data_IF_621970401167
#
_entry.id   IF_621970401167
#
_cell.length_a   1.000
_cell.length_b   1.000
_cell.length_c   1.000
_cell.angle_alpha   90.00
_cell.angle_beta   90.00
_cell.angle_gamma   90.00
#
_symmetry.space_group_name_H-M   'P 1'
#
loop_
_entity.id
_entity.type
_entity.pdbx_description
1 polymer ?
#
# COMPACT_ATOMS: atom_id res chain seq x y z
N UNK A 1 -38.06 -19.74 40.27
CA UNK A 1 -38.98 -20.28 39.08
C UNK A 1 -37.57 -18.73 38.14
N UNK A 2 -36.57 -19.21 37.94
CA UNK A 2 -35.38 -18.75 37.58
C UNK A 2 -34.63 -19.06 36.78
N UNK A 3 -35.12 -18.70 35.63
CA UNK A 3 -33.92 -18.89 34.65
C UNK A 3 -34.12 -17.52 33.33
N UNK A 4 -33.21 -17.01 33.58
CA UNK A 4 -33.26 -16.13 32.89
C UNK A 4 -31.90 -15.37 32.83
N UNK A 5 -30.58 -16.64 32.84
CA UNK A 5 -29.17 -16.39 32.55
C UNK A 5 -28.12 -16.91 31.85
N UNK A 6 -28.58 -17.33 30.52
CA UNK A 6 -27.94 -18.29 29.96
C UNK A 6 -27.85 -18.35 27.96
N UNK A 7 -28.33 -17.11 27.67
CA UNK A 7 -27.94 -17.05 26.60
C UNK A 7 -26.86 -16.30 26.09
N UNK A 8 -26.17 -15.51 26.53
CA UNK A 8 -24.94 -15.20 26.22
C UNK A 8 -23.42 -15.80 26.26
N UNK A 9 -23.64 -17.08 26.91
CA UNK A 9 -22.27 -17.95 26.79
C UNK A 9 -22.21 -18.87 25.57
N UNK A 10 -23.37 -18.72 24.56
CA UNK A 10 -23.35 -19.81 23.48
C UNK A 10 -23.10 -19.25 22.33
N UNK A 11 -22.38 -18.01 22.14
CA UNK A 11 -21.45 -17.27 21.05
C UNK A 11 -20.26 -17.85 21.07
N UNK A 12 -19.59 -17.83 22.45
CA UNK A 12 -18.34 -17.98 22.79
C UNK A 12 -18.23 -19.73 22.53
N UNK A 13 -18.49 -20.33 22.32
CA UNK A 13 -18.77 -21.82 22.42
C UNK A 13 -18.64 -22.14 20.55
N UNK A 14 -19.07 -21.40 19.64
CA UNK A 14 -18.85 -21.47 18.31
C UNK A 14 -17.75 -21.20 17.57
N UNK A 15 -17.37 -20.80 18.53
CA UNK A 15 -15.07 -20.94 17.80
C UNK A 15 -14.48 -21.59 18.76
N UNK A 16 -15.33 -22.53 19.14
CA UNK A 16 -14.23 -23.98 19.46
C UNK A 16 -14.80 -25.47 19.15
N UNK A 17 -14.35 -25.88 18.37
CA UNK A 17 -14.16 -27.07 17.89
C UNK A 17 -15.38 -27.42 16.44
N UNK A 18 -14.99 -26.69 15.55
CA UNK A 18 -15.48 -27.67 14.27
C UNK A 18 -13.89 -28.33 14.05
N UNK A 19 -13.98 -29.56 14.70
CA UNK A 19 -12.73 -30.61 14.11
C UNK A 19 -12.90 -30.98 12.69
N UNK A 20 -12.61 -30.21 12.08
CA UNK A 20 -11.85 -30.56 10.68
C UNK A 20 -10.48 -31.34 10.22
N UNK A 21 -10.28 -32.02 9.80
CA UNK A 21 -9.45 -33.16 9.88
C UNK A 21 -8.85 -32.35 8.16
N UNK A 22 -8.17 -31.51 8.54
CA UNK A 22 -7.54 -30.54 7.05
C UNK A 22 -5.81 -30.83 7.75
N UNK A 23 -4.75 -31.10 7.37
CA UNK A 23 -3.55 -30.67 7.36
C UNK A 23 -3.06 -29.49 8.39
N UNK A 24 -1.89 -29.70 9.21
CA UNK A 24 -1.45 -28.77 10.42
C UNK A 24 -1.57 -27.76 9.74
N UNK A 25 -2.03 -26.54 9.41
CA UNK A 25 -1.41 -25.31 8.99
C UNK A 25 -0.02 -24.96 9.49
N UNK A 26 0.51 -24.94 8.37
CA UNK A 26 2.12 -24.28 8.93
C UNK A 26 1.98 -22.97 10.09
N UNK A 27 3.30 -22.97 11.00
CA UNK A 27 2.81 -22.22 12.11
C UNK A 27 3.37 -20.52 11.47
N UNK A 28 3.85 -20.41 10.00
CA UNK A 28 3.72 -19.52 9.67
C UNK A 28 2.61 -18.83 8.71
N UNK A 29 1.62 -19.51 8.47
CA UNK A 29 0.41 -19.25 8.22
C UNK A 29 -0.72 -19.01 8.73
N UNK A 30 0.03 -19.31 10.17
CA UNK A 30 -1.20 -18.36 11.53
C UNK A 30 -0.60 -17.33 12.06
N UNK A 31 0.39 -16.97 12.20
CA UNK A 31 1.34 -15.84 11.98
C UNK A 31 0.78 -14.70 11.36
N UNK A 32 1.04 -15.60 9.77
CA UNK A 32 0.72 -14.71 8.87
C UNK A 32 -1.12 -14.14 8.69
N UNK A 33 -1.67 -15.11 9.42
CA UNK A 33 -3.27 -14.57 9.41
C UNK A 33 -3.21 -13.21 10.39
N UNK A 34 -2.49 -14.31 11.32
CA UNK A 34 -3.07 -13.12 12.65
C UNK A 34 -1.99 -11.20 12.27
N UNK A 35 -1.28 -11.54 11.45
CA UNK A 35 -0.84 -10.13 11.26
C UNK A 35 -1.61 -9.33 9.65
N UNK A 36 -2.52 -9.85 9.35
CA UNK A 36 -3.50 -9.43 8.16
C UNK A 36 -4.82 -9.42 9.34
N UNK A 37 -5.58 -10.20 10.32
CA UNK A 37 -6.41 -10.05 10.60
C UNK A 37 -7.44 -8.53 11.36
N UNK A 38 -6.27 -7.73 11.93
CA UNK A 38 -6.75 -6.50 12.08
C UNK A 38 -7.21 -5.70 10.95
N UNK A 39 -6.58 -6.08 9.97
CA UNK A 39 -7.13 -5.52 8.43
C UNK A 39 -8.57 -5.88 8.18
N UNK A 40 -8.90 -6.96 8.53
CA UNK A 40 -10.19 -7.83 8.29
C UNK A 40 -11.26 -7.11 8.77
N UNK A 41 -11.42 -6.75 9.99
CA UNK A 41 -12.46 -6.00 10.60
C UNK A 41 -12.94 -5.48 9.95
N UNK A 42 -14.74 -6.24 8.92
CA UNK A 42 -15.10 -5.61 8.36
C UNK A 42 -16.47 -4.70 9.24
N UNK A 43 -16.69 -3.37 9.36
CA UNK A 43 -18.10 -3.20 9.72
C UNK A 43 -18.78 -3.16 8.85
N UNK A 44 -20.11 -3.85 9.50
CA UNK A 44 -21.07 -4.66 8.68
C UNK A 44 -21.72 -3.60 7.82
N UNK A 45 -21.99 -2.14 8.12
CA UNK A 45 -21.85 -1.57 6.96
C UNK A 45 -20.59 -0.59 6.66
N UNK A 46 -20.12 -1.00 5.27
CA UNK A 46 -19.18 0.10 4.66
C UNK A 46 -20.14 1.20 4.13
N UNK A 47 -19.51 2.37 4.87
CA UNK A 47 -20.42 3.50 4.46
C UNK A 47 -20.55 3.86 2.41
N UNK A 48 -21.35 3.80 1.66
CA UNK A 48 -21.46 3.78 0.47
C UNK A 48 -20.79 4.86 -0.39
N UNK A 49 -20.90 5.97 0.79
CA UNK A 49 -20.32 7.27 -0.17
C UNK A 49 -18.90 7.36 0.42
N UNK A 50 -18.27 6.51 1.03
CA UNK A 50 -16.65 6.12 1.47
C UNK A 50 -16.12 5.61 -0.06
N UNK A 51 -16.53 4.08 -0.04
CA UNK A 51 -16.24 3.69 -1.31
C UNK A 51 -16.77 4.37 -2.68
N UNK A 52 -17.58 5.05 -2.99
CA UNK A 52 -17.44 5.89 -3.65
C UNK A 52 -16.54 6.53 -3.88
N UNK A 53 -16.41 7.79 -2.81
CA UNK A 53 -15.17 8.95 -2.92
C UNK A 53 -14.03 8.13 -3.16
N UNK A 54 -13.45 7.22 -2.91
CA UNK A 54 -12.31 6.31 -3.42
C UNK A 54 -12.39 5.64 -4.33
N UNK A 55 -13.39 4.99 -5.21
CA UNK A 55 -13.47 5.12 -6.09
C UNK A 55 -12.97 5.86 -7.13
N UNK A 56 -13.91 7.36 -7.12
CA UNK A 56 -13.73 8.29 -7.65
C UNK A 56 -12.03 8.75 -7.84
N UNK A 57 -11.66 9.15 -6.84
CA UNK A 57 -9.67 9.43 -6.71
C UNK A 57 -9.35 8.13 -7.39
N UNK A 58 -9.40 7.15 -7.47
CA UNK A 58 -8.38 6.12 -8.36
C UNK A 58 -8.98 6.30 -9.65
N UNK A 59 -9.81 6.77 -9.49
CA UNK A 59 -10.54 6.93 -11.26
C UNK A 59 -9.97 8.19 -11.68
N UNK A 60 -9.86 9.12 -10.82
CA UNK A 60 -9.00 10.50 -11.22
C UNK A 60 -7.50 10.32 -11.35
N UNK A 61 -6.96 9.60 -10.42
CA UNK A 61 -5.34 9.06 -10.63
C UNK A 61 -5.31 8.26 -11.86
N UNK A 62 -5.93 7.31 -12.17
CA UNK A 62 -5.67 6.36 -13.49
C UNK A 62 -5.75 7.71 -14.98
N UNK A 63 -6.99 8.87 -14.96
CA UNK A 63 -7.19 9.50 -15.85
C UNK A 63 -5.86 10.29 -16.06
N UNK A 64 -5.84 11.08 -14.47
CA UNK A 64 -4.31 11.84 -14.67
C UNK A 64 -3.04 10.99 -15.37
N UNK A 65 -2.76 9.79 -15.37
CA UNK A 65 -1.57 8.41 -15.65
C UNK A 65 -1.77 8.85 -17.43
N UNK A 66 -3.20 8.80 -17.54
CA UNK A 66 -2.97 8.75 -19.28
C UNK A 66 -3.10 9.95 -19.86
N UNK A 67 -2.86 11.12 -19.33
CA UNK A 67 -2.07 12.09 -19.36
C UNK A 67 -0.64 12.29 -19.52
N UNK A 68 -0.03 11.62 -18.35
CA UNK A 68 0.99 11.63 -18.22
C UNK A 68 1.92 11.07 -19.62
N UNK A 69 3.49 12.18 -20.56
CA UNK A 69 3.92 11.99 -20.95
C UNK A 69 5.00 12.90 -20.99
N UNK A 70 5.91 12.20 -21.37
CA UNK A 70 7.53 12.72 -21.39
C UNK A 70 7.80 12.78 -23.20
N UNK A 71 8.38 14.10 -23.22
CA UNK A 71 8.64 14.55 -24.75
C UNK A 71 9.98 13.96 -24.75
N UNK A 72 9.97 13.09 -26.21
CA UNK A 72 11.14 12.28 -26.46
C UNK A 72 12.27 13.40 -26.61
N UNK A 73 12.08 14.52 -27.54
CA UNK A 73 13.23 15.50 -28.07
C UNK A 73 13.51 16.28 -26.58
N UNK A 74 12.75 16.68 -25.97
CA UNK A 74 12.96 17.58 -24.74
C UNK A 74 13.66 16.64 -23.74
N UNK A 75 13.41 15.57 -23.10
CA UNK A 75 13.36 14.66 -22.40
C UNK A 75 12.74 15.38 -21.00
N UNK A 76 12.06 15.85 -20.82
CA UNK A 76 11.10 17.21 -20.11
C UNK A 76 9.65 16.25 -20.38
N UNK A 77 8.85 16.70 -18.88
CA UNK A 77 7.75 16.73 -18.70
C UNK A 77 6.93 17.54 -20.03
N UNK A 78 5.82 17.49 -20.76
CA UNK A 78 5.16 17.93 -21.45
C UNK A 78 4.47 19.16 -20.05
N UNK A 79 4.10 20.27 -20.55
CA UNK A 79 3.10 21.14 -19.60
C UNK A 79 2.10 20.97 -18.98
N UNK A 80 1.24 20.17 -20.12
CA UNK A 80 0.01 19.53 -19.39
C UNK A 80 0.06 18.38 -18.65
N UNK A 81 1.05 17.51 -18.87
CA UNK A 81 1.63 16.38 -18.09
C UNK A 81 2.11 16.78 -16.50
N UNK A 82 2.89 17.92 -17.31
CA UNK A 82 2.98 18.52 -15.69
C UNK A 82 2.59 18.75 -14.16
N UNK A 83 1.16 19.88 -14.65
CA UNK A 83 0.06 20.34 -13.86
C UNK A 83 -0.52 19.40 -13.71
N UNK A 84 -1.18 18.24 -14.46
CA UNK A 84 -2.10 17.14 -14.01
C UNK A 84 -1.13 16.40 -13.07
N UNK A 85 -0.23 15.61 -13.12
CA UNK A 85 0.90 15.04 -12.48
C UNK A 85 1.38 15.84 -11.12
N UNK A 86 1.14 17.18 -10.97
CA UNK A 86 1.20 18.07 -9.66
C UNK A 86 -0.16 17.38 -8.96
N UNK A 87 -0.99 17.69 -9.41
CA UNK A 87 -2.71 17.32 -8.87
C UNK A 87 -2.45 15.72 -7.90
N UNK A 88 -2.04 15.10 -8.93
CA UNK A 88 -1.86 13.84 -8.11
C UNK A 88 -0.56 13.23 -8.05
N UNK A 89 0.23 13.96 -7.75
CA UNK A 89 1.68 14.09 -6.82
C UNK A 89 2.46 13.11 -7.08
N UNK A 90 2.69 12.44 -8.64
CA UNK A 90 3.09 11.70 -9.60
C UNK A 90 4.37 12.11 -9.67
N UNK A 91 4.33 13.60 -10.41
CA UNK A 91 4.92 14.24 -10.94
C UNK A 91 6.53 14.85 -9.71
N UNK A 92 6.38 14.86 -8.90
CA UNK A 92 7.32 15.53 -7.53
C UNK A 92 7.84 15.62 -7.10
N UNK A 93 8.65 13.49 -7.56
CA UNK A 93 9.85 13.31 -7.94
C UNK A 93 10.68 13.98 -8.79
N UNK A 94 10.17 13.97 -9.83
CA UNK A 94 10.52 15.06 -11.10
C UNK A 94 10.82 16.76 -11.13
N UNK A 95 9.69 17.09 -10.31
CA UNK A 95 9.82 18.52 -9.81
C UNK A 95 11.20 18.93 -8.77
N UNK A 96 11.41 17.86 -8.15
CA UNK A 96 12.26 18.45 -7.26
C UNK A 96 13.41 18.18 -7.25
N UNK A 97 13.76 17.39 -8.68
CA UNK A 97 15.36 16.86 -9.17
C UNK A 97 16.43 16.16 -8.19
N UNK A 98 17.31 16.89 -7.69
CA UNK A 98 18.41 16.54 -7.03
C UNK A 98 17.67 16.29 -5.45
N UNK A 99 16.44 16.16 -5.25
CA UNK A 99 15.80 15.98 -3.79
C UNK A 99 14.60 15.05 -4.27
N UNK A 100 14.72 14.46 -5.34
CA UNK A 100 13.71 13.06 -5.62
C UNK A 100 13.91 12.02 -4.68
N UNK A 101 15.49 12.18 -4.61
CA UNK A 101 16.75 10.98 -3.68
C UNK A 101 15.72 11.00 -1.94
N UNK A 102 16.07 12.32 -1.85
CA UNK A 102 15.43 12.77 -0.40
C UNK A 102 13.85 11.93 -0.11
N UNK A 103 13.01 12.85 -0.62
CA UNK A 103 11.72 12.58 -1.29
C UNK A 103 11.68 10.98 -0.88
N UNK A 104 12.06 9.93 -1.57
CA UNK A 104 12.28 8.98 -1.64
C UNK A 104 12.70 7.92 -0.18
N UNK A 105 13.43 9.15 0.35
CA UNK A 105 13.83 8.46 1.53
C UNK A 105 12.58 8.23 2.74
N UNK A 106 11.87 9.84 2.96
CA UNK A 106 10.91 10.08 3.38
C UNK A 106 9.70 9.03 3.38
N UNK A 107 9.59 9.12 1.85
CA UNK A 107 8.37 8.39 1.85
C UNK A 107 8.43 6.87 2.37
N UNK A 108 9.46 6.42 2.09
CA UNK A 108 9.79 4.96 2.83
C UNK A 108 9.76 5.24 4.56
N UNK A 109 10.28 6.44 5.17
CA UNK A 109 10.12 5.83 6.38
C UNK A 109 8.62 5.90 6.57
N UNK A 110 7.55 6.75 6.20
CA UNK A 110 6.01 6.73 6.06
C UNK A 110 5.72 5.35 5.74
N UNK A 111 5.80 4.80 4.96
CA UNK A 111 5.56 3.17 5.07
C UNK A 111 5.55 2.21 5.69
N UNK A 112 7.27 2.42 6.21
CA UNK A 112 7.85 1.57 7.00
C UNK A 112 6.95 2.14 8.52
N UNK A 113 6.56 3.25 9.06
CA UNK A 113 5.88 3.59 10.34
C UNK A 113 4.81 2.90 10.27
N UNK A 114 3.99 2.99 9.39
CA UNK A 114 2.89 2.17 8.80
C UNK A 114 2.83 0.74 8.77
N UNK A 115 3.57 0.44 8.26
CA UNK A 115 3.95 -1.36 8.49
C UNK A 115 3.79 -1.71 9.72
N UNK A 116 4.90 -0.52 11.00
CA UNK A 116 5.27 -0.83 12.10
C UNK A 116 3.87 -0.94 12.84
N UNK A 117 3.20 0.11 12.50
CA UNK A 117 1.93 0.47 13.21
C UNK A 117 0.88 -1.06 12.90
N UNK A 118 0.63 -1.02 11.98
CA UNK A 118 0.05 -2.78 11.47
C UNK A 118 0.25 -3.88 12.32
N UNK A 119 2.15 -4.23 12.35
CA UNK A 119 2.29 -4.93 13.02
C UNK A 119 1.86 -5.07 15.05
N UNK A 120 2.12 -3.68 15.31
CA UNK A 120 1.76 -3.11 16.81
C UNK A 120 0.01 -3.69 16.92
N UNK A 121 -0.78 -3.31 16.11
CA UNK A 121 -2.01 -3.69 15.83
C UNK A 121 -2.48 -5.04 15.66
N UNK A 122 -1.81 -5.35 15.36
CA UNK A 122 -1.66 -7.19 14.86
C UNK A 122 -1.74 -8.37 16.72
N UNK A 123 -0.56 -7.31 17.24
CA UNK A 123 -0.12 -8.36 18.52
C UNK A 123 -0.73 -7.93 19.41
N UNK A 124 -1.43 -6.65 19.25
CA UNK A 124 -1.94 -6.08 20.33
C UNK A 124 -3.88 -6.06 20.21
N UNK A 125 -4.20 -7.18 19.02
CA UNK A 125 -5.34 -6.90 18.65
C UNK A 125 -6.35 -7.43 19.68
N UNK A 126 -6.18 -8.04 20.61
CA UNK A 126 -7.02 -8.69 21.92
C UNK A 126 -7.27 -8.00 22.61
N UNK A 127 -6.09 -6.83 22.97
CA UNK A 127 -6.82 -5.55 23.99
C UNK A 127 -6.87 -4.41 22.99
N UNK A 128 -6.94 -3.80 22.12
CA UNK A 128 -7.42 -3.25 21.56
C UNK A 128 -8.86 -3.11 21.32
N UNK A 129 -9.26 -4.35 20.53
CA UNK A 129 -10.57 -4.85 20.54
C UNK A 129 -11.45 -4.34 21.76
N UNK A 130 -11.16 -4.57 22.79
CA UNK A 130 -11.45 -4.54 24.05
C UNK A 130 -11.49 -2.95 25.02
N UNK A 131 -10.52 -1.84 24.49
CA UNK A 131 -9.89 -0.86 25.27
C UNK A 131 -10.95 0.43 23.68
N UNK A 132 -10.40 0.12 22.89
CA UNK A 132 -10.65 1.42 21.86
C UNK A 132 -10.25 0.76 20.12
N UNK A 133 -11.93 0.25 19.58
CA UNK A 133 -12.07 -0.24 18.57
C UNK A 133 -11.90 0.91 17.28
N UNK A 134 -11.57 1.99 17.91
CA UNK A 134 -11.44 2.99 16.94
C UNK A 134 -10.09 3.01 16.17
N UNK A 135 -9.33 2.91 16.63
CA UNK A 135 -7.62 2.46 16.31
C UNK A 135 -7.39 1.56 15.49
N UNK A 136 -8.26 0.51 15.18
CA UNK A 136 -8.46 -0.44 14.01
C UNK A 136 -9.41 -0.24 12.83
N UNK A 137 -10.17 0.88 13.05
CA UNK A 137 -10.84 1.84 12.19
C UNK A 137 -9.59 2.82 11.31
N UNK A 138 -9.69 3.48 12.21
CA UNK A 138 -8.08 4.31 11.47
C UNK A 138 -6.91 3.61 10.50
N UNK A 139 -7.05 2.42 11.52
CA UNK A 139 -5.33 1.82 10.64
C UNK A 139 -6.07 1.18 9.40
N UNK A 140 -7.14 0.68 9.28
CA UNK A 140 -7.99 0.27 8.12
C UNK A 140 -8.02 1.39 6.90
N UNK A 141 -8.47 2.72 7.63
CA UNK A 141 -8.64 3.75 6.74
C UNK A 141 -7.60 4.44 6.16
N UNK A 142 -5.92 4.26 6.97
CA UNK A 142 -5.14 4.34 6.54
C UNK A 142 -4.28 3.85 5.36
N UNK A 143 -4.69 2.39 5.56
CA UNK A 143 -4.27 1.46 4.90
C UNK A 143 -4.74 1.13 3.12
N UNK A 144 -6.21 1.74 3.86
CA UNK A 144 -7.13 1.99 2.22
C UNK A 144 -6.29 3.13 1.38
N UNK A 145 -6.14 4.35 2.15
CA UNK A 145 -5.44 5.47 1.50
C UNK A 145 -4.32 5.23 1.00
N UNK A 146 -3.41 4.76 1.48
CA UNK A 146 -2.15 3.92 1.44
C UNK A 146 -1.96 3.04 -0.13
N UNK A 147 -3.13 2.24 -0.21
CA UNK A 147 -3.18 1.31 -1.19
C UNK A 147 -3.87 1.63 -2.50
N UNK A 148 -5.14 2.75 -2.27
CA UNK A 148 -6.14 3.05 -3.40
C UNK A 148 -5.48 4.60 -3.86
N UNK A 149 -5.10 5.62 -2.82
CA UNK A 149 -4.54 6.93 -3.54
C UNK A 149 -3.11 7.11 -3.77
N UNK A 150 -2.20 6.72 -2.50
CA UNK A 150 -1.18 6.96 -2.58
C UNK A 150 -0.18 5.99 -3.13
N UNK A 151 -0.86 4.51 -4.10
CA UNK A 151 -0.05 3.81 -4.51
C UNK A 151 0.74 4.19 -5.83
N UNK A 152 -0.01 4.77 -6.50
CA UNK A 152 0.40 5.24 -7.79
C UNK A 152 1.18 6.56 -7.76
N UNK A 153 1.15 7.57 -6.62
CA UNK A 153 1.75 8.51 -6.70
C UNK A 153 3.73 7.98 -5.92
N UNK A 154 3.23 6.98 -4.94
CA UNK A 154 4.46 6.41 -4.18
C UNK A 154 5.21 5.56 -5.16
N UNK A 155 4.93 4.65 -6.33
CA UNK A 155 5.68 4.15 -7.48
C UNK A 155 5.73 4.90 -8.26
N UNK A 156 5.29 6.34 -8.89
CA UNK A 156 6.13 6.74 -9.60
C UNK A 156 7.19 7.78 -9.12
N UNK A 157 6.96 7.90 -7.56
CA UNK A 157 8.12 8.76 -7.34
C UNK A 157 9.33 7.62 -6.90
N UNK A 158 9.15 6.45 -6.51
CA UNK A 158 10.38 5.25 -6.49
C UNK A 158 10.92 5.30 -7.72
N UNK A 159 10.27 5.06 -9.01
CA UNK A 159 10.85 4.63 -10.26
C UNK A 159 11.53 6.25 -10.74
N UNK A 160 10.92 7.08 -10.36
CA UNK A 160 12.02 8.93 -10.77
C UNK A 160 13.26 8.49 -10.19
N UNK A 161 13.65 8.05 -9.07
CA UNK A 161 15.08 7.50 -8.37
C UNK A 161 15.70 7.18 -9.45
N UNK A 162 15.80 6.19 -10.07
CA UNK A 162 16.53 4.94 -10.97
C UNK A 162 16.14 5.65 -13.18
N UNK A 163 14.90 6.22 -13.01
CA UNK A 163 14.46 6.58 -14.47
C UNK A 163 15.59 7.26 -15.18
N UNK A 164 16.37 6.82 -16.45
CA UNK A 164 17.17 7.34 -16.70
C UNK A 164 17.31 7.00 -18.23
N UNK A 165 17.79 8.17 -19.34
CA UNK A 165 17.97 8.00 -20.71
C UNK A 165 19.07 8.16 -21.19
N UNK A 166 19.22 7.52 -21.99
CA UNK A 166 20.44 7.76 -23.23
C UNK A 166 20.17 9.09 -24.07
N UNK A 167 21.30 9.64 -23.81
CA UNK A 167 21.93 10.48 -24.85
C UNK A 167 22.77 9.45 -26.38
N UNK A 168 22.77 10.60 -27.43
CA UNK A 168 23.13 10.20 -28.49
C UNK A 168 24.34 9.58 -28.52
N UNK A 169 25.35 10.22 -27.66
CA UNK A 169 26.85 9.98 -27.26
C UNK A 169 27.25 8.76 -26.71
N UNK A 170 25.55 7.70 -26.09
CA UNK A 170 26.21 6.69 -25.37
C UNK A 170 26.02 6.79 -24.16
N UNK A 171 25.64 7.85 -23.23
CA UNK A 171 25.86 8.16 -22.24
C UNK A 171 24.60 8.43 -21.11
N UNK A 172 24.32 7.81 -20.05
CA UNK A 172 22.92 7.74 -19.69
C UNK A 172 22.79 8.79 -18.41
N UNK A 173 21.82 9.26 -18.42
CA UNK A 173 21.56 10.51 -17.43
C UNK A 173 20.53 10.04 -17.09
N UNK A 174 20.03 11.04 -15.28
CA UNK A 174 19.42 10.44 -14.50
C UNK A 174 18.01 11.62 -15.16
N UNK A 175 17.24 10.78 -15.18
CA UNK A 175 15.54 12.40 -15.96
C UNK A 175 15.61 12.93 -14.61
N UNK A 176 15.59 13.04 -13.57
CA UNK A 176 15.19 14.24 -12.79
C UNK A 176 16.02 14.87 -12.58
N UNK A 177 17.62 14.56 -13.02
CA UNK A 177 18.66 15.59 -12.86
C UNK A 177 19.54 14.85 -14.03
N UNK A 178 18.90 16.05 -15.28
CA UNK A 178 20.30 15.71 -16.58
C UNK A 178 21.51 16.16 -16.50
N UNK A 179 22.01 17.01 -15.13
CA UNK A 179 23.69 16.71 -14.75
C UNK A 179 24.40 15.67 -14.74
N UNK A 180 23.61 14.80 -13.66
CA UNK A 180 24.35 13.24 -13.22
C UNK A 180 24.15 12.56 -14.05
N UNK A 181 25.51 11.64 -14.22
CA UNK A 181 25.11 10.78 -14.99
C UNK A 181 24.76 9.14 -14.48
N UNK A 182 23.60 8.89 -15.04
CA UNK A 182 22.86 7.72 -13.95
C UNK A 182 24.28 6.55 -13.80
N UNK A 183 24.02 5.90 -12.57
CA UNK A 183 24.03 5.10 -11.80
C UNK A 183 25.52 4.86 -11.49
N UNK A 184 26.42 6.44 -12.01
CA UNK A 184 27.50 6.84 -12.48
C UNK A 184 28.15 7.37 -11.27
N UNK A 185 28.93 7.34 -10.51
CA UNK A 185 29.74 8.52 -9.65
C UNK A 185 28.68 9.14 -8.73
N UNK A 186 27.75 9.32 -8.50
CA UNK A 186 26.26 9.92 -7.48
C UNK A 186 26.21 8.15 -6.36
N UNK A 187 26.75 7.92 -5.42
CA UNK A 187 26.64 7.27 -4.05
C UNK A 187 25.11 7.50 -4.04
N UNK A 188 24.58 8.77 -3.36
CA UNK A 188 22.96 9.13 -3.39
C UNK A 188 22.23 8.42 -4.05
N UNK A 189 22.35 8.81 -5.19
CA UNK A 189 21.89 8.05 -6.29
C UNK A 189 21.56 6.83 -6.53
N UNK A 190 22.74 6.36 -6.20
CA UNK A 190 22.95 4.33 -6.21
C UNK A 190 21.97 3.94 -5.22
N UNK A 191 22.11 4.40 -4.27
CA UNK A 191 21.86 3.77 -2.43
C UNK A 191 20.33 4.24 -2.76
N UNK A 192 19.63 5.22 -3.05
CA UNK A 192 18.52 5.62 -3.33
C UNK A 192 17.77 4.60 -4.00
N UNK A 193 18.70 4.29 -5.53
CA UNK A 193 17.79 3.18 -6.75
C UNK A 193 17.94 1.85 -6.03
N UNK A 194 18.45 1.25 -5.34
CA UNK A 194 18.49 -0.06 -4.47
C UNK A 194 17.49 0.14 -3.58
N UNK A 195 17.23 1.15 -2.68
CA UNK A 195 16.13 1.15 -1.87
C UNK A 195 14.69 1.08 -2.27
N UNK A 196 14.68 1.92 -3.68
CA UNK A 196 13.43 2.27 -4.17
C UNK A 196 13.17 0.82 -4.82
N UNK A 197 13.87 -0.14 -5.80
CA UNK A 197 13.80 -1.17 -6.43
C UNK A 197 13.25 -2.31 -5.39
N UNK A 198 14.22 -2.48 -3.98
CA UNK A 198 13.52 -2.90 -2.81
C UNK A 198 12.33 -3.04 -2.08
N UNK A 199 11.97 -1.82 -1.88
CA UNK A 199 10.84 -1.10 -1.66
C UNK A 199 9.66 -1.22 -2.78
N UNK A 200 9.81 -0.95 -4.17
CA UNK A 200 8.80 -1.83 -4.97
C UNK A 200 8.18 -2.83 -5.15
N UNK A 201 9.34 -3.71 -5.09
CA UNK A 201 9.53 -5.24 -4.45
C UNK A 201 8.31 -5.29 -3.21
N UNK A 202 8.46 -4.69 -2.09
CA UNK A 202 8.03 -5.26 -1.13
C UNK A 202 6.49 -4.51 -1.41
N UNK A 203 6.42 -3.59 -1.69
CA UNK A 203 4.95 -2.46 -2.00
C UNK A 203 4.29 -3.23 -2.78
N UNK A 204 4.86 -4.14 -4.08
CA UNK A 204 4.31 -5.07 -5.16
C UNK A 204 3.84 -6.35 -4.26
N UNK A 205 4.66 -6.75 -3.82
CA UNK A 205 4.00 -7.98 -2.97
C UNK A 205 3.45 -8.12 -1.75
N UNK A 206 2.66 -7.17 -1.06
CA UNK A 206 2.05 -6.23 -0.13
C UNK A 206 1.15 -6.21 -0.70
N UNK A 207 0.77 -5.50 -1.79
CA UNK A 207 -0.61 -4.67 -2.53
C UNK A 207 -0.87 -6.12 -3.39
N UNK A 208 -0.49 -7.37 -3.20
CA UNK A 208 -0.60 -8.64 -4.16
C UNK A 208 -1.45 -9.60 -2.80
N UNK A 209 -0.83 -9.19 -1.47
CA UNK A 209 -1.37 -10.04 -0.43
C UNK A 209 -2.44 -9.43 0.20
N UNK A 210 -2.43 -8.03 0.38
CA UNK A 210 -3.90 -7.27 0.91
C UNK A 210 -4.62 -7.66 -0.02
N UNK A 211 -4.66 -7.57 -1.59
CA UNK A 211 -5.78 -7.59 -2.27
C UNK A 211 -6.68 -9.00 -2.82
N UNK A 212 -5.46 -10.26 -2.34
CA UNK A 212 -5.99 -11.72 -2.76
C UNK A 212 -6.61 -11.86 -1.03
N UNK A 213 -5.98 -11.43 -0.41
CA UNK A 213 -6.50 -11.49 1.06
C UNK A 213 -8.01 -10.53 1.28
N UNK A 214 -8.16 -9.59 0.54
CA UNK A 214 -9.41 -8.77 0.86
C UNK A 214 -10.88 -9.10 0.03
N UNK A 215 -10.50 -10.72 -0.69
CA UNK A 215 -11.37 -11.25 -1.26
C UNK A 215 -12.34 -12.05 -0.48
N UNK A 216 -13.34 -11.45 0.10
CA UNK A 216 -14.97 -12.04 0.79
C UNK A 216 -14.30 -13.45 1.55
N UNK A 217 -13.84 -13.57 2.69
CA UNK A 217 -14.32 -14.37 3.67
C UNK A 217 -15.48 -13.86 4.05
N UNK A 218 -16.20 -14.38 3.55
CA UNK A 218 -17.86 -13.69 4.54
C UNK A 218 -18.31 -15.29 4.96
N UNK A 219 -18.07 -15.32 6.38
CA UNK A 219 -18.01 -16.89 6.84
C UNK A 219 -19.23 -17.61 6.65
N UNK A 220 -20.57 -17.20 5.74
CA UNK A 220 -21.98 -17.94 5.34
C UNK A 220 -21.65 -18.18 4.32
N UNK A 221 -20.33 -18.27 3.47
CA UNK A 221 -20.83 -18.56 2.06
C UNK A 221 -18.92 -19.40 1.90
N UNK A 222 -19.34 -20.68 1.31
CA UNK A 222 -17.67 -21.51 1.68
C UNK A 222 -16.66 -20.28 0.99
N UNK A 223 -15.68 -21.10 1.27
CA UNK A 223 -14.15 -20.29 1.13
C UNK A 223 -14.12 -20.40 -1.00
N UNK A 224 -12.77 -19.94 -1.43
CA UNK A 224 -12.91 -20.18 -2.64
C UNK A 224 -12.23 -21.32 -3.01
N UNK A 225 -12.38 -22.38 -2.68
CA UNK A 225 -12.08 -24.06 -3.23
C UNK A 225 -13.38 -24.78 -2.02
N UNK A 226 -14.72 -24.45 -1.62
CA UNK A 226 -15.91 -25.19 -1.74
C UNK A 226 -16.75 -25.00 -2.32
#
# INVERSE_FOLDING_TARGET
MDEKRSNASRISSQFAHGEDKGEPISRQEEIFSDFFFPLYYQPKHKNKSYQLILWFLSFLELLCLSFFKIDIGSNKQSIVSFYIGFIDFSSTGLIIGQGAAFLAIVLMVIVAAIAVFQGVAAVLYRQIITTQPWILTFLQVLVDLLMRVFYIPFIHSFITTFDCYGDENGKSYWRAQPTIQCLSGNILQIISAIISIVFLLYFLAYSILVNLLIFKHDPRHGGLFA
#
